data_IF_810459723787
#
_entry.id   IF_810459723787
#
_cell.length_a   1.000
_cell.length_b   1.000
_cell.length_c   1.000
_cell.angle_alpha   90.00
_cell.angle_beta   90.00
_cell.angle_gamma   90.00
#
_symmetry.space_group_name_H-M   'P 1'
#
loop_
_entity.id
_entity.type
_entity.pdbx_description
1 polymer ?
#
# COMPACT_ATOMS: atom_id res chain seq x y z
N UNK A 1 -9.26 3.85 8.33
CA UNK A 1 -8.88 2.99 7.29
C UNK A 1 -7.19 2.04 8.34
N UNK A 2 -6.07 3.28 8.78
CA UNK A 2 -5.18 2.84 8.89
C UNK A 2 -5.03 1.68 10.51
N UNK A 3 -6.49 1.35 11.34
CA UNK A 3 -6.37 0.11 12.04
C UNK A 3 -6.84 -1.31 11.77
N UNK A 4 -7.72 -0.93 10.47
CA UNK A 4 -8.38 -2.39 10.02
C UNK A 4 -7.31 -2.95 9.36
N UNK A 5 -6.17 -1.95 8.43
CA UNK A 5 -5.35 -2.95 7.60
C UNK A 5 -4.22 -3.60 8.38
N UNK A 6 -3.81 -2.88 9.70
CA UNK A 6 -3.30 -3.77 10.36
C UNK A 6 -3.94 -4.93 10.97
N UNK A 7 -4.81 -4.85 11.37
CA UNK A 7 -5.25 -5.94 12.35
C UNK A 7 -6.41 -7.22 11.75
N UNK A 8 -6.43 -7.06 10.06
CA UNK A 8 -7.80 -7.58 9.73
C UNK A 8 -6.85 -8.38 8.69
N UNK A 9 -7.20 -9.69 8.92
CA UNK A 9 -6.87 -10.82 7.70
C UNK A 9 -7.16 -10.44 6.39
N UNK A 10 -8.44 -10.29 6.23
CA UNK A 10 -9.52 -9.90 5.55
C UNK A 10 -10.70 -8.76 5.95
N UNK A 11 -10.90 -8.25 4.42
CA UNK A 11 -11.70 -7.03 4.50
C UNK A 11 -12.26 -7.45 3.22
N UNK A 12 -13.81 -6.59 3.58
CA UNK A 12 -15.25 -6.99 2.83
C UNK A 12 -15.39 -4.91 2.23
N UNK A 13 -15.71 -4.45 0.94
CA UNK A 13 -15.58 -3.68 1.00
C UNK A 13 -17.40 -3.70 0.39
N UNK A 14 -17.91 -2.99 1.10
CA UNK A 14 -19.54 -2.91 0.52
C UNK A 14 -19.71 -1.54 0.25
N UNK A 15 -20.57 -1.21 -0.82
CA UNK A 15 -20.98 -0.42 -1.41
C UNK A 15 -22.45 -0.42 -1.98
N UNK A 16 -23.85 0.20 -1.83
CA UNK A 16 -24.64 0.35 -1.78
C UNK A 16 -25.65 -0.91 -1.03
N UNK A 17 -25.37 -1.38 0.05
CA UNK A 17 -25.66 -2.85 0.53
C UNK A 17 -25.23 -4.12 -0.31
N UNK A 18 -24.16 -3.55 -0.80
CA UNK A 18 -23.81 -5.05 -2.18
C UNK A 18 -22.35 -4.81 -1.28
N UNK A 19 -21.59 -6.49 -1.18
CA UNK A 19 -20.34 -6.71 -0.99
C UNK A 19 -19.53 -6.58 -2.71
N UNK A 20 -18.72 -5.58 -2.37
CA UNK A 20 -17.99 -5.45 -4.06
C UNK A 20 -16.39 -6.23 -4.24
N UNK A 21 -16.39 -6.01 -2.92
CA UNK A 21 -14.73 -7.03 -2.88
C UNK A 21 -14.77 -7.53 -1.57
N UNK A 22 -14.41 -8.85 -1.07
CA UNK A 22 -13.43 -9.50 -0.51
C UNK A 22 -12.26 -10.16 -0.51
N UNK A 23 -10.96 -9.60 -0.07
CA UNK A 23 -9.81 -10.14 -0.01
C UNK A 23 -8.86 -9.72 0.88
N UNK A 24 -7.57 -9.62 0.99
CA UNK A 24 -6.47 -9.83 1.79
C UNK A 24 -6.53 -7.84 1.72
N UNK A 25 -5.73 -7.16 3.14
CA UNK A 25 -5.47 -5.86 2.66
C UNK A 25 -4.84 -5.96 1.27
N UNK A 26 -4.16 -6.04 1.49
CA UNK A 26 -2.78 -5.94 0.42
C UNK A 26 -3.85 -5.86 -1.12
N UNK A 27 -4.45 -6.89 -1.07
CA UNK A 27 -5.25 -6.51 -2.37
C UNK A 27 -6.13 -5.78 -2.49
N UNK A 28 -7.22 -5.40 -1.07
CA UNK A 28 -8.00 -4.19 -1.47
C UNK A 28 -7.26 -3.03 -1.48
N UNK A 29 -5.61 -2.68 -1.15
CA UNK A 29 -5.33 -1.86 -0.87
C UNK A 29 -4.70 -1.31 -2.40
N UNK A 30 -4.73 -1.83 -3.05
CA UNK A 30 -3.31 -1.49 -4.40
C UNK A 30 -4.67 -1.32 -5.44
N UNK A 31 -6.29 -1.11 -5.05
CA UNK A 31 -7.29 -0.97 -6.24
C UNK A 31 -8.12 0.31 -5.94
N UNK A 32 -7.39 1.31 -6.07
CA UNK A 32 -7.59 3.10 -5.73
C UNK A 32 -8.87 3.71 -6.20
N UNK A 33 -8.84 2.74 -7.46
CA UNK A 33 -10.49 3.05 -7.57
C UNK A 33 -11.75 2.81 -6.99
N UNK A 34 -11.93 1.33 -7.02
CA UNK A 34 -12.50 0.54 -5.92
C UNK A 34 -12.63 0.91 -4.58
N UNK A 35 -11.98 1.29 -4.60
CA UNK A 35 -11.73 2.39 -2.71
C UNK A 35 -12.65 3.54 -2.80
N UNK A 36 -12.09 4.63 -3.68
CA UNK A 36 -12.69 5.37 -4.12
C UNK A 36 -14.02 5.62 -4.70
N UNK A 37 -14.63 5.03 -5.50
CA UNK A 37 -16.07 4.84 -5.95
C UNK A 37 -17.05 4.16 -4.39
N UNK A 38 -16.29 3.83 -3.76
CA UNK A 38 -16.97 3.47 -2.38
C UNK A 38 -16.91 4.37 -1.63
N UNK A 39 -16.13 5.68 -1.44
CA UNK A 39 -16.29 6.55 -1.09
C UNK A 39 -14.87 6.40 0.14
N UNK A 40 -14.38 5.07 0.29
CA UNK A 40 -13.04 5.05 1.50
C UNK A 40 -11.49 5.30 0.31
N UNK A 41 -10.75 5.69 1.27
CA UNK A 41 -9.59 6.11 1.07
C UNK A 41 -8.43 4.79 1.60
N UNK A 42 -7.51 5.19 1.15
CA UNK A 42 -5.91 3.55 1.58
C UNK A 42 -5.64 4.19 2.66
N UNK A 43 -4.63 3.60 3.52
CA UNK A 43 -3.93 3.94 4.44
C UNK A 43 -3.32 4.78 4.55
N UNK A 44 -2.40 5.93 5.06
CA UNK A 44 -1.67 7.14 5.26
C UNK A 44 -0.19 6.23 4.77
N UNK A 45 0.27 5.30 5.29
CA UNK A 45 1.58 4.74 4.78
C UNK A 45 1.57 3.92 3.73
N UNK A 46 0.41 3.42 2.92
CA UNK A 46 0.33 3.41 1.04
C UNK A 46 0.14 4.36 0.51
N UNK A 47 -0.72 5.49 0.87
CA UNK A 47 -0.16 6.64 -0.22
C UNK A 47 0.83 7.43 -0.27
N UNK A 48 2.11 6.99 0.77
CA UNK A 48 2.98 7.66 0.64
C UNK A 48 3.77 6.46 -0.04
N UNK A 49 4.06 5.21 0.02
CA UNK A 49 4.65 4.23 -0.42
C UNK A 49 4.44 4.76 -2.24
N UNK A 50 3.08 4.27 -2.36
CA UNK A 50 2.48 5.01 -3.70
C UNK A 50 3.63 6.60 -4.60
N UNK A 51 3.66 7.43 -3.59
CA UNK A 51 4.35 8.59 -3.92
C UNK A 51 5.83 8.27 -4.39
N UNK A 52 6.28 7.56 -3.41
CA UNK A 52 7.82 7.13 -3.19
C UNK A 52 8.23 6.21 -4.87
N UNK A 53 7.28 5.45 -5.31
CA UNK A 53 7.32 5.02 -6.49
C UNK A 53 6.95 5.62 -7.23
N UNK A 54 6.45 6.69 -7.74
CA UNK A 54 5.73 7.88 -8.63
C UNK A 54 7.23 8.65 -8.40
N UNK A 55 8.06 8.98 -7.50
CA UNK A 55 9.50 9.35 -8.35
C UNK A 55 10.47 8.55 -8.30
N UNK A 56 10.24 7.34 -8.65
CA UNK A 56 11.40 5.93 -9.53
C UNK A 56 11.98 5.43 -8.19
N UNK A 57 11.26 5.46 -6.88
CA UNK A 57 12.28 4.35 -6.13
C UNK A 57 11.13 3.06 -6.05
N UNK A 58 11.74 2.09 -6.11
CA UNK A 58 10.79 0.84 -6.69
C UNK A 58 10.33 0.21 -4.90
N UNK A 59 9.36 0.79 -4.08
CA UNK A 59 8.69 0.08 -2.99
C UNK A 59 7.26 -1.22 -3.08
N UNK A 60 7.62 -1.75 -1.96
CA UNK A 60 6.17 -2.24 -1.62
C UNK A 60 5.10 -1.66 -1.21
N UNK A 61 3.89 -1.49 -2.06
CA UNK A 61 2.91 -0.71 -0.86
C UNK A 61 1.80 -0.93 -0.18
N UNK A 62 2.22 -2.58 0.13
CA UNK A 62 1.55 -3.35 1.22
C UNK A 62 2.07 -3.04 2.68
N UNK A 63 2.60 -2.39 2.99
CA UNK A 63 3.32 -1.35 4.40
C UNK A 63 2.10 -0.76 4.85
N UNK A 64 1.69 -1.18 5.87
CA UNK A 64 0.33 -1.00 6.64
C UNK A 64 0.39 -0.34 8.12
N UNK A 65 2.16 -0.15 8.68
CA UNK A 65 3.05 0.50 9.55
C UNK A 65 3.96 1.40 9.39
N UNK A 66 4.24 2.42 10.33
CA UNK A 66 5.70 3.28 9.68
C UNK A 66 6.90 2.22 9.89
N UNK A 67 6.58 1.26 10.34
CA UNK A 67 8.32 0.55 10.70
C UNK A 67 8.78 -0.20 9.34
N UNK A 68 7.22 -0.82 9.28
CA UNK A 68 7.37 -1.42 7.71
C UNK A 68 7.12 -0.51 6.54
N UNK A 69 7.03 0.25 6.37
CA UNK A 69 7.27 1.30 5.25
C UNK A 69 8.55 1.97 5.23
N UNK A 70 9.18 2.36 6.48
CA UNK A 70 10.43 2.79 6.58
C UNK A 70 11.34 1.58 6.01
N UNK A 71 11.40 0.18 6.64
CA UNK A 71 11.99 -1.00 6.54
C UNK A 71 11.86 -1.17 5.20
N UNK A 72 11.09 -1.28 4.45
CA UNK A 72 10.87 -1.23 2.96
C UNK A 72 12.04 -0.01 2.09
N UNK A 73 11.25 1.20 2.32
CA UNK A 73 12.17 2.42 1.95
C UNK A 73 13.50 1.94 2.15
N UNK A 74 13.55 1.46 3.03
CA UNK A 74 15.74 1.34 3.29
C UNK A 74 16.42 0.61 2.41
N UNK A 75 15.25 -0.89 2.39
CA UNK A 75 15.99 -1.98 1.26
C UNK A 75 15.66 -1.32 0.00
N UNK A 76 14.73 -0.81 -0.72
CA UNK A 76 14.75 -0.12 -2.05
C UNK A 76 15.88 0.82 -2.46
N UNK A 77 16.29 1.44 -0.85
CA UNK A 77 16.93 2.63 -0.96
C UNK A 77 18.84 1.82 -1.51
N UNK A 78 19.09 1.12 -0.81
CA UNK A 78 20.31 0.48 -0.30
C UNK A 78 20.90 -0.52 -1.70
N UNK A 79 19.69 -1.37 -2.21
CA UNK A 79 19.84 -1.72 -3.62
C UNK A 79 19.88 -1.05 -4.58
N UNK A 80 19.05 0.14 -4.69
CA UNK A 80 19.51 1.27 -5.69
C UNK A 80 21.00 1.75 -5.55
N UNK A 81 21.42 2.21 -4.52
CA UNK A 81 22.43 2.32 -4.13
C UNK A 81 24.13 1.71 -5.12
N UNK A 82 23.45 0.32 -4.68
CA UNK A 82 24.46 -1.27 -5.13
C UNK A 82 24.24 -1.08 -5.95
N UNK A 83 23.00 -1.01 -7.20
CA UNK A 83 22.89 -1.21 -8.45
C UNK A 83 23.80 0.12 -9.57
N UNK A 84 24.36 1.42 -8.89
CA UNK A 84 25.06 2.23 -9.33
C UNK A 84 26.36 2.04 -9.65
N UNK A 85 27.00 0.75 -9.17
CA UNK A 85 28.37 0.94 -8.98
C UNK A 85 29.16 0.06 -10.57
N UNK A 86 28.11 -0.27 -11.68
CA UNK A 86 28.51 -0.61 -12.88
C UNK A 86 28.76 -0.28 -13.93
N UNK A 87 29.46 1.39 -14.38
CA UNK A 87 29.16 1.74 -15.46
C UNK A 87 31.04 2.38 -15.44
#
# INVERSE_FOLDING_TARGET
MDSVARTADRLMIMNEGRAVAIDTPEKIFSTDELLTEAGLGVPTTVKFLNLINKSGLLVKTSAFTAGEALSEILRAYLEAAEGGGNG
#
